data_IF_801912920336
#
_entry.id   IF_801912920336
#
_cell.length_a   1.000
_cell.length_b   1.000
_cell.length_c   1.000
_cell.angle_alpha   90.00
_cell.angle_beta   90.00
_cell.angle_gamma   90.00
#
_symmetry.space_group_name_H-M   'P 1'
#
loop_
_entity.id
_entity.type
_entity.pdbx_description
1 polymer ?
#
# COMPACT_ATOMS: atom_id res chain seq x y z
N UNK A 1 -52.61 6.46 8.25
CA UNK A 1 -51.86 6.65 9.55
C UNK A 1 -50.27 5.88 9.51
N UNK A 2 -49.57 7.19 10.01
CA UNK A 2 -47.89 7.11 9.72
C UNK A 2 -47.65 6.52 11.05
N UNK A 3 -46.64 5.55 10.06
CA UNK A 3 -45.81 4.43 11.04
C UNK A 3 -44.93 4.73 11.52
N UNK A 4 -45.06 5.43 12.84
CA UNK A 4 -44.03 5.95 13.28
C UNK A 4 -42.62 4.63 13.60
N UNK A 5 -43.11 3.45 13.76
CA UNK A 5 -42.10 2.13 14.09
C UNK A 5 -41.09 2.03 12.72
N UNK A 6 -41.44 1.65 11.55
CA UNK A 6 -41.12 1.57 10.48
C UNK A 6 -40.08 2.94 10.36
N UNK A 7 -40.85 3.94 10.48
CA UNK A 7 -40.12 5.75 9.96
C UNK A 7 -38.54 5.44 10.78
N UNK A 8 -39.05 5.23 12.26
CA UNK A 8 -37.98 5.07 12.97
C UNK A 8 -36.98 4.33 12.88
N UNK A 9 -36.91 2.85 12.13
CA UNK A 9 -35.80 1.98 11.77
C UNK A 9 -35.43 2.46 10.47
N UNK A 10 -36.26 2.52 9.28
CA UNK A 10 -35.17 3.50 8.20
C UNK A 10 -34.42 4.37 8.70
N UNK A 11 -34.61 4.90 9.54
CA UNK A 11 -34.12 6.59 9.94
C UNK A 11 -32.52 6.06 10.69
N UNK A 12 -32.87 5.13 11.87
CA UNK A 12 -31.87 4.23 12.48
C UNK A 12 -31.11 3.58 11.46
N UNK A 13 -31.19 2.83 10.49
CA UNK A 13 -30.58 2.13 9.49
C UNK A 13 -29.54 3.37 8.68
N UNK A 14 -30.35 4.55 8.05
CA UNK A 14 -29.93 5.47 7.30
C UNK A 14 -28.86 6.26 8.40
N UNK A 15 -28.86 6.36 10.04
CA UNK A 15 -27.85 6.98 10.70
C UNK A 15 -26.43 6.16 11.12
N UNK A 16 -26.97 4.70 11.02
CA UNK A 16 -25.81 3.68 11.09
C UNK A 16 -25.17 3.82 9.80
N UNK A 17 -25.63 3.63 8.26
CA UNK A 17 -24.81 3.99 7.07
C UNK A 17 -24.31 5.19 6.90
N UNK A 18 -24.55 6.14 7.51
CA UNK A 18 -24.22 7.46 7.14
C UNK A 18 -23.14 7.50 8.04
N UNK A 19 -22.96 7.25 9.29
CA UNK A 19 -21.70 6.73 10.72
C UNK A 19 -21.89 7.88 10.95
N UNK A 20 -23.54 8.52 11.46
CA UNK A 20 -24.02 9.49 12.05
C UNK A 20 -24.03 8.92 13.57
N UNK A 21 -23.84 10.05 14.29
CA UNK A 21 -24.02 9.36 16.10
C UNK A 21 -25.46 9.81 16.14
N UNK A 22 -25.77 8.29 16.65
CA UNK A 22 -27.09 8.36 17.17
C UNK A 22 -27.58 8.58 18.57
N UNK A 23 -27.84 9.69 18.66
CA UNK A 23 -28.89 10.08 20.01
C UNK A 23 -30.13 10.19 19.93
N UNK A 24 -31.02 10.14 20.78
CA UNK A 24 -32.27 10.41 21.21
C UNK A 24 -32.83 12.34 20.31
N UNK A 25 -31.62 12.90 20.63
CA UNK A 25 -32.28 14.57 19.66
C UNK A 25 -31.74 14.62 18.41
N UNK A 26 -30.55 13.72 18.15
CA UNK A 26 -30.37 13.58 16.82
C UNK A 26 -31.09 12.82 16.10
N UNK A 27 -31.86 11.76 16.34
CA UNK A 27 -33.28 10.98 15.80
C UNK A 27 -34.14 12.34 15.70
N UNK A 28 -34.51 12.68 16.49
CA UNK A 28 -35.51 14.04 16.29
C UNK A 28 -35.11 15.15 15.31
N UNK A 29 -34.25 15.82 15.16
CA UNK A 29 -33.76 16.22 14.47
C UNK A 29 -33.69 15.77 12.41
N UNK A 30 -33.64 14.80 12.65
CA UNK A 30 -33.05 14.45 11.70
C UNK A 30 -34.90 13.71 10.77
N UNK A 31 -35.64 13.31 12.35
CA UNK A 31 -37.11 12.92 11.76
C UNK A 31 -37.74 13.92 11.06
N UNK A 32 -37.36 14.80 10.06
CA UNK A 32 -37.83 16.05 9.52
C UNK A 32 -39.24 16.51 10.28
N UNK A 33 -39.22 16.24 11.79
CA UNK A 33 -40.66 16.91 11.94
C UNK A 33 -41.42 15.12 13.00
N UNK A 34 -41.22 14.21 12.17
CA UNK A 34 -41.62 13.46 12.91
C UNK A 34 -41.99 12.95 14.41
N UNK A 35 -40.77 12.79 14.52
CA UNK A 35 -40.56 13.06 16.55
C UNK A 35 -40.11 14.73 16.65
N UNK A 36 -41.35 15.38 16.99
CA UNK A 36 -41.38 16.87 17.69
C UNK A 36 -40.22 16.74 18.71
N UNK A 37 -40.03 16.36 19.94
CA UNK A 37 -39.44 16.19 20.95
C UNK A 37 -39.32 14.94 21.25
N UNK A 38 -37.95 14.71 22.50
CA UNK A 38 -37.15 13.61 22.95
C UNK A 38 -38.02 12.74 23.28
N UNK A 39 -39.14 13.56 23.66
CA UNK A 39 -40.00 12.34 24.81
C UNK A 39 -41.18 11.49 23.72
N UNK A 40 -41.28 11.63 22.76
CA UNK A 40 -42.07 11.18 21.28
C UNK A 40 -41.20 9.73 21.15
N UNK A 41 -39.60 9.62 21.72
CA UNK A 41 -39.13 8.37 22.04
C UNK A 41 -38.58 7.49 23.25
N UNK A 42 -38.27 8.60 24.23
CA UNK A 42 -38.12 8.24 25.26
C UNK A 42 -39.42 7.60 26.14
N UNK A 43 -40.90 8.15 26.50
CA UNK A 43 -41.78 7.91 27.03
C UNK A 43 -42.10 6.50 26.58
N UNK A 44 -41.72 6.04 24.86
CA UNK A 44 -42.22 4.84 24.60
C UNK A 44 -41.09 3.81 24.41
N UNK A 45 -41.31 2.50 25.18
CA UNK A 45 -40.14 2.09 25.44
C UNK A 45 -39.65 0.85 24.35
N UNK A 46 -40.84 0.78 23.64
CA UNK A 46 -40.16 -0.02 22.06
C UNK A 46 -39.46 1.33 21.09
N UNK A 47 -39.96 2.40 21.05
CA UNK A 47 -38.95 3.19 20.81
C UNK A 47 -37.78 3.41 21.41
N UNK A 48 -37.33 3.51 22.43
CA UNK A 48 -36.21 3.15 23.38
C UNK A 48 -35.35 2.65 23.03
N UNK A 49 -36.26 1.25 22.77
CA UNK A 49 -35.54 0.32 22.91
C UNK A 49 -34.69 0.63 21.41
N UNK A 50 -35.61 0.67 20.32
CA UNK A 50 -34.79 0.18 19.07
C UNK A 50 -33.34 1.69 18.96
N UNK A 51 -34.03 2.66 19.50
CA UNK A 51 -32.73 3.59 19.46
C UNK A 51 -31.05 3.46 20.05
N UNK A 52 -31.47 2.27 21.49
CA UNK A 52 -30.22 1.95 22.04
C UNK A 52 -29.78 0.67 21.65
N UNK A 53 -30.27 -0.33 21.07
CA UNK A 53 -30.27 -1.19 20.09
C UNK A 53 -29.52 -0.54 18.74
N UNK A 54 -29.88 0.35 18.02
CA UNK A 54 -29.08 1.11 16.99
C UNK A 54 -28.03 1.42 17.75
N UNK A 55 -27.80 2.34 19.00
CA UNK A 55 -26.57 2.83 19.05
C UNK A 55 -25.47 1.33 19.71
N UNK A 56 -25.84 0.35 20.27
CA UNK A 56 -24.64 -0.90 20.58
C UNK A 56 -24.69 -1.21 19.27
N UNK A 57 -25.34 -1.38 18.02
CA UNK A 57 -24.81 -1.58 16.57
C UNK A 57 -23.66 -0.85 16.49
N UNK A 58 -24.03 0.27 16.27
CA UNK A 58 -22.88 1.56 15.82
C UNK A 58 -21.86 1.30 16.51
N UNK A 59 -22.03 1.14 17.98
CA UNK A 59 -20.65 1.21 18.52
C UNK A 59 -19.79 -0.19 18.33
N UNK A 60 -20.47 -1.10 18.23
CA UNK A 60 -19.95 -2.30 17.96
C UNK A 60 -18.96 -2.37 16.09
N UNK A 61 -20.08 -2.16 14.72
CA UNK A 61 -19.54 -1.66 14.12
C UNK A 61 -18.07 -0.93 13.92
N UNK A 62 -17.94 0.41 14.84
CA UNK A 62 -17.21 1.26 15.14
C UNK A 62 -15.65 0.76 15.86
N UNK A 63 -16.10 -0.18 16.63
CA UNK A 63 -15.33 -1.01 17.29
C UNK A 63 -14.44 -2.02 16.58
N UNK A 64 -15.12 -2.58 15.27
CA UNK A 64 -14.54 -4.00 14.73
C UNK A 64 -13.43 -2.87 13.73
N UNK A 65 -14.24 -2.07 13.31
CA UNK A 65 -13.27 -1.01 12.31
C UNK A 65 -12.10 -0.46 12.96
N UNK A 66 -12.08 0.37 14.08
CA UNK A 66 -11.05 1.06 14.72
C UNK A 66 -9.95 0.04 15.22
N UNK A 67 -10.50 -1.41 15.83
CA UNK A 67 -9.65 -2.77 15.58
C UNK A 67 -8.86 -3.00 14.57
N UNK A 68 -9.69 -3.53 13.25
CA UNK A 68 -8.89 -3.89 11.86
C UNK A 68 -7.94 -2.64 11.45
N UNK A 69 -8.14 -1.43 11.33
CA UNK A 69 -7.85 -0.21 10.86
C UNK A 69 -6.26 -0.46 11.84
N UNK A 70 -6.31 -0.68 13.17
CA UNK A 70 -4.58 -0.69 13.46
C UNK A 70 -4.15 -1.55 13.36
N UNK A 71 -4.63 -2.63 13.62
CA UNK A 71 -4.34 -4.15 13.15
C UNK A 71 -3.35 -4.22 12.04
N UNK A 72 -4.28 -3.57 10.91
CA UNK A 72 -4.10 -3.39 9.46
C UNK A 72 -2.54 -2.63 9.27
N UNK A 73 -2.76 -1.52 10.15
CA UNK A 73 -1.10 -0.04 9.97
C UNK A 73 -0.34 -0.85 10.43
N UNK A 74 -0.34 -1.99 11.74
CA UNK A 74 0.74 -2.08 12.23
C UNK A 74 1.62 -3.26 11.27
N UNK A 75 0.84 -4.15 10.58
CA UNK A 75 1.06 -4.88 9.82
C UNK A 75 1.67 -4.67 8.50
N UNK A 76 1.12 -3.27 8.05
CA UNK A 76 1.85 -2.58 7.30
C UNK A 76 3.14 -2.08 7.01
N UNK A 77 2.86 -1.80 8.46
CA UNK A 77 4.04 -1.12 8.68
C UNK A 77 5.58 -2.04 8.85
N UNK A 78 5.52 -3.31 9.70
CA UNK A 78 6.10 -4.10 9.69
C UNK A 78 6.40 -5.07 8.33
N UNK A 79 5.81 -4.57 6.89
CA UNK A 79 5.85 -5.29 5.72
C UNK A 79 6.78 -4.39 4.84
N UNK A 80 6.71 -2.97 5.10
CA UNK A 80 7.12 -2.02 4.99
C UNK A 80 8.92 -2.27 5.29
N UNK A 81 9.01 -2.22 6.75
CA UNK A 81 10.25 -2.36 7.08
C UNK A 81 11.12 -3.74 6.79
N UNK A 82 10.69 -4.62 6.53
CA UNK A 82 10.47 -6.04 5.55
C UNK A 82 10.84 -5.63 4.36
N UNK A 83 10.53 -5.21 3.70
CA UNK A 83 10.52 -4.89 2.06
C UNK A 83 11.70 -3.84 2.08
N UNK A 84 12.05 -2.93 3.06
CA UNK A 84 13.20 -2.15 2.71
C UNK A 84 14.38 -3.01 3.07
N UNK A 85 14.32 -3.78 4.08
CA UNK A 85 15.63 -4.68 4.14
C UNK A 85 15.84 -5.36 3.51
N UNK A 86 15.00 -6.15 2.80
CA UNK A 86 14.96 -6.49 1.12
C UNK A 86 15.56 -6.01 0.07
N UNK A 87 15.38 -5.20 -0.05
CA UNK A 87 15.69 -3.84 -0.56
C UNK A 87 17.58 -3.54 -0.40
N UNK A 88 17.54 -3.24 0.74
CA UNK A 88 18.81 -2.89 1.16
C UNK A 88 19.85 -3.93 1.13
N UNK A 89 19.50 -4.73 1.42
CA UNK A 89 20.07 -6.44 1.03
C UNK A 89 20.65 -6.70 -0.44
N UNK A 90 19.32 -6.80 -1.32
CA UNK A 90 19.85 -6.77 -3.06
C UNK A 90 20.46 -5.56 -3.79
N UNK A 91 20.49 -4.46 -3.07
CA UNK A 91 21.55 -3.18 -3.38
C UNK A 91 22.84 -3.79 -3.21
N UNK A 92 23.10 -4.00 -1.93
CA UNK A 92 24.35 -4.62 -1.70
C UNK A 92 25.18 -5.74 -2.37
N UNK A 93 24.17 -7.15 -2.63
CA UNK A 93 24.24 -7.91 -3.35
C UNK A 93 25.13 -7.72 -5.06
N UNK A 94 24.09 -6.52 -5.48
CA UNK A 94 24.07 -6.19 -6.55
C UNK A 94 25.64 -5.10 -6.79
N UNK A 95 26.17 -4.67 -5.55
CA UNK A 95 27.28 -3.82 -5.85
C UNK A 95 28.55 -4.63 -5.70
N UNK A 96 28.25 -6.00 -4.76
CA UNK A 96 29.46 -6.93 -4.37
C UNK A 96 28.91 -7.77 -6.37
N UNK A 97 28.38 -8.38 -6.94
CA UNK A 97 28.25 -8.84 -8.06
C UNK A 97 29.14 -7.89 -8.84
N UNK A 98 28.61 -6.43 -9.51
CA UNK A 98 29.17 -5.57 -9.95
C UNK A 98 30.44 -5.73 -9.92
N UNK A 99 31.25 -5.54 -8.47
CA UNK A 99 32.81 -5.32 -8.01
C UNK A 99 33.49 -6.37 -8.11
N UNK A 100 33.05 -8.27 -8.58
CA UNK A 100 33.64 -9.19 -8.53
C UNK A 100 33.37 -9.26 -10.27
N UNK A 101 32.53 -9.07 -11.24
CA UNK A 101 32.47 -8.80 -12.38
C UNK A 101 33.55 -8.13 -12.96
N UNK A 102 33.91 -7.19 -12.60
CA UNK A 102 35.16 -6.13 -13.11
C UNK A 102 36.30 -6.18 -12.46
N UNK A 103 36.56 -7.04 -11.55
CA UNK A 103 37.37 -7.65 -11.32
C UNK A 103 38.29 -9.21 -12.06
N UNK A 104 36.77 -9.83 -12.74
CA UNK A 104 37.00 -11.08 -13.53
C UNK A 104 37.61 -10.41 -14.70
N UNK A 105 36.86 -9.48 -14.80
CA UNK A 105 37.18 -8.87 -16.53
C UNK A 105 38.81 -8.21 -16.54
N UNK A 106 39.20 -7.63 -15.64
CA UNK A 106 40.25 -7.05 -15.37
C UNK A 106 41.12 -8.19 -15.71
N UNK A 107 41.15 -9.81 -14.75
CA UNK A 107 42.16 -10.35 -14.67
C UNK A 107 42.30 -11.51 -16.17
N UNK A 108 41.00 -11.22 -16.77
CA UNK A 108 41.34 -12.19 -18.40
C UNK A 108 41.66 -10.92 -19.12
N UNK A 109 41.80 -10.09 -18.86
CA UNK A 109 42.40 -8.82 -19.85
C UNK A 109 43.70 -8.82 -19.24
N UNK A 110 43.81 -8.96 -18.40
CA UNK A 110 45.92 -8.81 -17.87
C UNK A 110 46.34 -10.17 -18.37
N UNK A 111 45.85 -11.47 -18.46
CA UNK A 111 46.17 -12.97 -18.82
C UNK A 111 46.28 -13.49 -20.10
N UNK A 112 45.27 -12.73 -20.77
CA UNK A 112 45.20 -12.98 -22.26
C UNK A 112 44.88 -11.76 -23.04
N UNK A 113 44.80 -10.80 -22.79
CA UNK A 113 43.93 -9.17 -23.81
C UNK A 113 42.56 -9.68 -24.19
N UNK A 114 42.18 -8.98 -25.52
CA UNK A 114 40.99 -8.58 -26.08
C UNK A 114 40.58 -9.91 -26.17
N UNK A 115 41.79 -10.74 -26.84
CA UNK A 115 41.11 -12.04 -27.67
C UNK A 115 40.31 -13.16 -26.97
N UNK A 116 41.29 -13.35 -25.88
CA UNK A 116 40.78 -14.27 -24.80
C UNK A 116 38.96 -13.74 -23.84
N UNK A 117 38.91 -12.57 -23.80
CA UNK A 117 38.21 -11.31 -23.39
C UNK A 117 36.88 -12.18 -23.95
N UNK A 118 36.88 -11.50 -25.88
CA UNK A 118 36.07 -11.77 -26.35
C UNK A 118 35.20 -12.98 -26.26
N UNK A 119 36.55 -14.13 -26.48
CA UNK A 119 35.40 -15.41 -26.69
C UNK A 119 34.92 -15.89 -25.38
N UNK A 120 35.67 -15.34 -24.31
CA UNK A 120 34.38 -15.89 -23.14
C UNK A 120 33.24 -15.17 -22.79
N UNK A 121 33.26 -13.60 -23.48
CA UNK A 121 32.08 -13.15 -23.14
C UNK A 121 31.01 -13.42 -24.43
N UNK A 122 31.34 -14.17 -25.29
CA UNK A 122 30.27 -14.57 -26.65
C UNK A 122 29.43 -15.24 -25.60
N UNK A 123 29.66 -15.82 -24.80
CA UNK A 123 28.59 -17.14 -24.75
C UNK A 123 27.20 -16.25 -24.01
N UNK A 124 27.89 -15.22 -23.31
CA UNK A 124 27.11 -14.30 -22.48
C UNK A 124 25.86 -13.21 -23.46
N UNK A 125 25.91 -13.25 -24.60
CA UNK A 125 25.24 -12.44 -25.39
C UNK A 125 24.11 -11.86 -24.95
N UNK A 126 23.13 -13.20 -24.88
CA UNK A 126 21.91 -13.63 -24.46
C UNK A 126 21.30 -13.02 -23.22
N UNK A 127 21.69 -12.80 -22.05
CA UNK A 127 22.44 -12.18 -20.75
C UNK A 127 22.46 -10.69 -21.28
N UNK A 128 23.69 -10.23 -22.67
CA UNK A 128 23.47 -8.80 -22.72
C UNK A 128 22.11 -8.21 -23.30
N UNK A 129 21.61 -9.18 -24.24
CA UNK A 129 20.67 -8.82 -25.00
C UNK A 129 19.28 -8.27 -23.94
N UNK A 130 19.02 -9.27 -22.86
CA UNK A 130 17.84 -9.23 -21.67
C UNK A 130 17.99 -8.10 -21.04
N UNK A 131 19.75 -7.44 -20.43
CA UNK A 131 20.06 -6.45 -20.13
C UNK A 131 19.90 -4.91 -20.71
N UNK A 132 19.66 -5.07 -21.74
CA UNK A 132 19.57 -4.18 -23.20
C UNK A 132 17.98 -3.69 -22.96
N UNK A 133 16.93 -5.10 -22.91
CA UNK A 133 15.60 -5.02 -22.94
C UNK A 133 14.93 -4.65 -21.57
N UNK A 134 16.03 -4.34 -20.45
CA UNK A 134 15.52 -4.23 -19.24
C UNK A 134 15.93 -2.40 -19.40
N UNK A 135 16.63 -1.70 -19.91
CA UNK A 135 17.38 -0.43 -20.46
C UNK A 135 18.18 -0.64 -19.13
N UNK A 136 18.92 -1.58 -18.50
CA UNK A 136 19.38 -1.66 -17.59
C UNK A 136 21.38 -1.74 -17.43
N UNK A 137 21.62 -1.38 -18.77
CA UNK A 137 22.88 -1.32 -19.38
C UNK A 137 23.33 0.33 -18.96
N UNK A 138 23.84 0.23 -18.86
CA UNK A 138 24.89 1.63 -18.18
C UNK A 138 25.15 2.79 -19.45
N UNK A 139 24.91 3.88 -19.33
CA UNK A 139 25.41 4.98 -20.49
C UNK A 139 26.99 4.83 -20.02
N UNK A 140 27.76 4.59 -21.38
CA UNK A 140 29.23 4.62 -21.23
C UNK A 140 29.42 5.87 -22.20
N UNK A 141 30.11 7.46 -21.63
CA UNK A 141 30.80 8.27 -21.87
C UNK A 141 31.87 7.41 -23.23
N UNK A 142 32.22 7.27 -24.67
CA UNK A 142 33.18 6.44 -24.87
C UNK A 142 34.10 7.84 -25.06
N UNK A 143 34.73 8.06 -24.66
CA UNK A 143 36.26 9.42 -24.40
C UNK A 143 37.18 8.63 -25.46
N UNK A 144 36.97 9.10 -27.19
CA UNK A 144 37.53 8.78 -28.18
C UNK A 144 39.36 9.11 -27.67
N UNK A 145 40.14 8.45 -27.47
CA UNK A 145 41.36 8.50 -27.29
C UNK A 145 42.17 8.62 -28.71
N UNK A 146 42.66 9.71 -28.97
CA UNK A 146 43.34 10.40 -30.08
C UNK A 146 44.53 8.89 -30.33
N UNK A 147 44.53 7.99 -31.27
CA UNK A 147 45.11 7.45 -31.89
C UNK A 147 46.74 8.45 -32.34
N UNK A 148 47.69 8.07 -31.05
CA UNK A 148 49.19 8.36 -31.34
C UNK A 148 49.60 7.83 -32.61
N UNK A 149 49.50 8.80 -33.97
CA UNK A 149 50.59 8.78 -34.70
C UNK A 149 52.12 8.78 -34.70
N UNK A 150 52.35 7.33 -34.35
CA UNK A 150 54.23 7.19 -34.64
C UNK A 150 54.52 8.37 -35.83
N UNK A 151 55.36 8.73 -35.48
CA UNK A 151 56.50 9.87 -36.16
C UNK A 151 57.81 9.28 -35.56
#
# INVERSE_FOLDING_TARGET
MIDKIQILEELLEAMIAEDEDITVRAVCRRSGGVFKHATDITRNETRHGMVKAAITKQEAIRTAINRSSKKSRTELEKLVASKNAEIGQLQADKELLIASHRAMILAVAEMGGFATWKRFFEQYQSTIDRLEKMSSLPEASLISLASRRET
#
